data_IF_131658924360
#
_entry.id   IF_131658924360
#
_cell.length_a   1.000
_cell.length_b   1.000
_cell.length_c   1.000
_cell.angle_alpha   90.00
_cell.angle_beta   90.00
_cell.angle_gamma   90.00
#
_symmetry.space_group_name_H-M   'P 1'
#
loop_
_entity.id
_entity.type
_entity.pdbx_description
1 polymer ?
#
# COMPACT_ATOMS: atom_id res chain seq x y z
N UNK A 1 1.97 -70.91 18.86
CA UNK A 1 3.21 -70.36 18.26
C UNK A 1 2.53 -69.58 17.06
N UNK A 2 2.79 -68.41 17.76
CA UNK A 2 3.26 -67.41 18.13
C UNK A 2 4.40 -67.27 16.86
N UNK A 3 4.26 -65.55 16.73
CA UNK A 3 5.78 -64.93 15.97
C UNK A 3 5.44 -64.66 14.56
N UNK A 4 5.93 -63.05 13.88
CA UNK A 4 6.29 -62.83 12.65
C UNK A 4 5.31 -62.23 11.88
N UNK A 5 4.59 -60.93 11.36
CA UNK A 5 5.16 -60.00 11.53
C UNK A 5 4.67 -58.58 11.78
N UNK A 6 4.24 -58.19 13.49
CA UNK A 6 3.77 -57.02 13.46
C UNK A 6 5.12 -55.95 13.26
N UNK A 7 5.20 -55.23 12.27
CA UNK A 7 5.52 -54.03 11.97
C UNK A 7 5.67 -53.51 10.17
N UNK A 8 4.55 -52.72 10.12
CA UNK A 8 3.93 -51.92 8.81
C UNK A 8 2.78 -51.13 9.62
N UNK A 9 2.93 -50.45 10.80
CA UNK A 9 1.64 -49.35 10.72
C UNK A 9 2.92 -47.98 10.05
N UNK A 10 2.57 -47.86 8.94
CA UNK A 10 3.59 -46.43 8.36
C UNK A 10 2.59 -45.06 9.31
N UNK A 11 3.43 -44.48 9.98
CA UNK A 11 3.30 -43.06 10.87
C UNK A 11 2.97 -42.27 9.28
N UNK A 12 1.82 -42.18 8.92
CA UNK A 12 1.42 -41.29 8.10
C UNK A 12 1.39 -40.02 9.30
N UNK A 13 2.06 -39.62 10.06
CA UNK A 13 1.94 -38.22 10.57
C UNK A 13 2.96 -37.56 9.40
N UNK A 14 2.52 -37.07 8.41
CA UNK A 14 2.61 -36.59 7.46
C UNK A 14 2.86 -35.07 7.94
N UNK A 15 4.16 -34.62 8.54
CA UNK A 15 4.86 -33.60 8.83
C UNK A 15 4.26 -32.40 7.80
N UNK A 16 2.85 -32.33 8.15
CA UNK A 16 3.29 -30.36 7.34
C UNK A 16 3.84 -29.59 7.94
N UNK A 17 4.88 -29.53 6.86
CA UNK A 17 6.00 -28.15 7.32
C UNK A 17 5.16 -27.33 7.61
N UNK A 18 5.28 -26.80 8.79
CA UNK A 18 4.76 -25.69 9.30
C UNK A 18 6.07 -24.54 8.74
N UNK A 19 5.10 -23.69 7.28
CA UNK A 19 5.69 -22.89 6.77
C UNK A 19 6.16 -21.44 7.81
N UNK A 20 7.00 -21.74 9.18
CA UNK A 20 7.01 -20.65 9.46
C UNK A 20 7.32 -19.40 8.66
N UNK A 21 6.22 -18.56 8.27
CA UNK A 21 6.99 -17.35 7.88
C UNK A 21 8.15 -16.72 8.68
N UNK A 22 8.98 -16.63 7.90
CA UNK A 22 10.64 -15.76 8.39
C UNK A 22 10.08 -14.17 8.56
N UNK A 23 10.74 -13.89 10.21
CA UNK A 23 10.23 -12.75 10.22
C UNK A 23 11.08 -11.24 9.19
N UNK A 24 10.01 -10.05 9.51
CA UNK A 24 10.77 -9.25 8.80
C UNK A 24 11.83 -8.69 8.76
N UNK A 25 12.82 -8.45 8.04
CA UNK A 25 14.10 -8.08 7.56
C UNK A 25 14.49 -6.39 7.16
N UNK A 26 15.64 -6.12 6.99
CA UNK A 26 15.68 -4.83 6.48
C UNK A 26 15.77 -4.65 5.14
N UNK A 27 15.71 -3.79 4.34
CA UNK A 27 15.63 -3.67 2.68
C UNK A 27 16.89 -3.48 2.47
N UNK A 28 17.47 -4.18 1.55
CA UNK A 28 18.72 -4.21 1.47
C UNK A 28 18.92 -3.83 -0.45
N UNK A 29 17.90 -3.88 -0.87
CA UNK A 29 17.99 -3.86 -2.48
C UNK A 29 18.09 -2.08 -2.82
N UNK A 30 19.08 -2.15 -3.36
CA UNK A 30 19.73 -0.56 -3.56
C UNK A 30 18.90 0.51 -4.36
N UNK A 31 18.10 0.32 -5.22
CA UNK A 31 16.99 1.00 -5.88
C UNK A 31 15.54 1.32 -5.01
N UNK A 32 15.56 0.47 -4.25
CA UNK A 32 14.62 0.29 -2.97
C UNK A 32 14.44 1.08 -1.95
N UNK A 33 16.12 1.91 -1.42
CA UNK A 33 16.49 2.51 -0.76
C UNK A 33 15.46 3.75 -0.48
N UNK A 34 14.73 4.29 -1.24
CA UNK A 34 14.38 5.46 -0.82
C UNK A 34 12.98 5.23 -0.75
N UNK A 35 12.16 4.03 -0.70
CA UNK A 35 11.16 3.87 -0.37
C UNK A 35 10.44 4.41 1.23
N UNK A 36 9.55 4.57 1.05
CA UNK A 36 9.08 5.02 2.45
C UNK A 36 8.78 3.88 3.74
N UNK A 37 9.04 2.98 3.36
CA UNK A 37 9.04 1.50 4.07
C UNK A 37 10.90 1.12 4.24
N UNK A 38 11.49 0.35 5.50
CA UNK A 38 12.73 0.81 5.37
C UNK A 38 12.74 -1.10 6.17
N UNK A 39 11.60 -1.86 5.87
CA UNK A 39 11.19 -3.50 6.18
C UNK A 39 10.51 -4.18 5.28
N UNK A 40 11.08 -5.26 5.00
CA UNK A 40 10.62 -5.95 3.94
C UNK A 40 10.27 -7.60 4.39
N UNK A 41 9.89 -8.42 3.82
CA UNK A 41 10.00 -9.81 4.28
C UNK A 41 9.84 -10.60 3.15
N UNK A 42 10.86 -11.62 2.77
CA UNK A 42 10.66 -13.25 1.99
C UNK A 42 9.63 -14.12 2.14
N UNK A 43 8.94 -14.73 1.15
CA UNK A 43 8.98 -14.33 -0.34
C UNK A 43 8.35 -13.23 -0.43
N UNK A 44 8.58 -12.35 -1.70
CA UNK A 44 8.23 -11.48 -2.37
C UNK A 44 7.51 -11.99 -3.57
N UNK A 45 6.15 -10.91 -3.52
CA UNK A 45 5.17 -11.32 -5.01
C UNK A 45 5.45 -11.82 -6.51
N UNK A 46 7.20 -12.26 -6.70
CA UNK A 46 7.91 -12.63 -7.48
C UNK A 46 8.33 -14.19 -7.53
N UNK A 47 7.65 -14.27 -5.70
CA UNK A 47 8.31 -15.68 -5.49
C UNK A 47 9.93 -16.03 -4.86
N UNK A 48 10.71 -14.61 -5.09
CA UNK A 48 12.30 -14.74 -4.86
C UNK A 48 12.17 -14.89 -3.15
N UNK A 49 12.65 -16.42 -2.39
CA UNK A 49 12.81 -16.53 -1.30
C UNK A 49 14.18 -15.82 -0.39
N UNK A 50 14.95 -14.92 -1.30
CA UNK A 50 15.98 -14.35 -0.71
C UNK A 50 16.23 -12.72 -1.34
N UNK A 51 17.00 -11.73 -0.46
CA UNK A 51 16.79 -10.61 -0.97
C UNK A 51 17.70 -10.57 -2.18
N UNK A 52 18.88 -11.39 -1.92
CA UNK A 52 20.19 -11.19 -2.90
C UNK A 52 19.60 -11.55 -4.70
N UNK A 53 18.45 -12.82 -4.68
CA UNK A 53 17.67 -13.12 -5.82
C UNK A 53 16.89 -12.31 -6.37
N UNK A 54 16.43 -11.57 -5.49
CA UNK A 54 15.04 -9.98 -5.87
C UNK A 54 16.04 -9.09 -6.48
N UNK A 55 17.20 -8.04 -6.20
CA UNK A 55 18.65 -7.47 -6.77
C UNK A 55 18.72 -8.01 -7.59
N UNK A 56 19.41 -9.34 -8.25
CA UNK A 56 19.51 -9.78 -9.37
C UNK A 56 18.79 -9.40 -10.21
N UNK A 57 17.25 -9.70 -9.76
CA UNK A 57 15.83 -10.02 -10.39
C UNK A 57 15.20 -8.30 -11.10
N UNK A 58 15.57 -7.18 -9.56
CA UNK A 58 14.91 -6.39 -10.04
C UNK A 58 16.26 -5.12 -10.97
N UNK A 59 17.29 -5.23 -10.93
CA UNK A 59 18.37 -4.75 -11.30
C UNK A 59 18.19 -4.32 -13.14
N UNK A 60 17.80 -5.15 -13.86
CA UNK A 60 17.38 -5.33 -15.09
C UNK A 60 16.64 -3.94 -14.90
N UNK A 61 15.50 -3.46 -14.45
CA UNK A 61 14.98 -2.57 -14.54
C UNK A 61 15.43 -1.33 -14.25
N UNK A 62 17.07 -1.03 -13.67
CA UNK A 62 17.69 0.41 -13.00
C UNK A 62 17.63 1.31 -14.23
N UNK A 63 17.77 1.32 -15.80
CA UNK A 63 18.02 2.01 -16.20
C UNK A 63 16.25 2.60 -16.98
N UNK A 64 16.05 1.61 -16.69
CA UNK A 64 14.01 1.66 -17.52
C UNK A 64 13.66 2.53 -16.22
N UNK A 65 13.88 2.94 -14.66
CA UNK A 65 13.68 3.77 -14.21
C UNK A 65 14.55 5.01 -13.77
N UNK A 66 15.55 5.02 -14.50
CA UNK A 66 16.30 6.11 -14.42
C UNK A 66 16.06 6.91 -15.83
N UNK A 67 15.35 6.49 -16.77
CA UNK A 67 14.90 6.83 -18.55
C UNK A 67 13.43 7.64 -17.37
N UNK A 68 13.26 7.20 -16.57
CA UNK A 68 11.98 8.00 -15.85
C UNK A 68 10.53 8.52 -16.39
N UNK A 69 10.35 6.72 -17.52
CA UNK A 69 8.96 6.74 -18.16
C UNK A 69 7.53 6.65 -16.96
N UNK A 70 7.95 6.57 -16.04
CA UNK A 70 6.62 6.79 -14.95
C UNK A 70 6.56 7.16 -13.54
N UNK A 71 6.40 8.09 -12.88
CA UNK A 71 6.92 8.52 -11.61
C UNK A 71 6.43 7.70 -10.69
N UNK A 72 5.93 6.71 -10.81
CA UNK A 72 5.36 5.63 -9.91
C UNK A 72 6.22 4.14 -10.22
N UNK A 73 6.82 3.91 -11.60
CA UNK A 73 7.92 2.73 -11.47
C UNK A 73 8.05 2.26 -10.34
N UNK A 74 9.50 3.37 -10.02
CA UNK A 74 9.99 2.46 -9.00
C UNK A 74 9.59 1.99 -7.24
N UNK A 75 8.35 2.86 -7.50
CA UNK A 75 7.52 2.25 -6.11
C UNK A 75 6.78 0.69 -6.63
N UNK A 76 6.34 0.79 -7.96
CA UNK A 76 5.62 -0.27 -7.87
C UNK A 76 6.44 -1.90 -8.20
N UNK A 77 7.72 -1.03 -8.48
CA UNK A 77 8.94 -2.16 -8.40
C UNK A 77 9.02 -2.78 -7.12
N UNK A 78 9.38 -1.69 -6.09
CA UNK A 78 9.65 -1.98 -4.73
C UNK A 78 8.46 -2.50 -4.00
N UNK A 79 7.71 -2.08 -4.05
CA UNK A 79 6.65 -2.65 -4.28
C UNK A 79 6.13 -4.46 -4.20
N UNK A 80 6.50 -4.93 -5.53
CA UNK A 80 6.73 -5.98 -5.92
C UNK A 80 8.19 -6.93 -5.37
N UNK A 81 8.78 -6.38 -4.88
CA UNK A 81 9.82 -7.03 -5.24
C UNK A 81 10.56 -7.43 -3.73
N UNK A 82 10.43 -5.51 -2.67
CA UNK A 82 10.64 -5.98 -1.44
C UNK A 82 9.65 -5.28 -0.74
N UNK A 83 8.48 -6.06 -0.39
CA UNK A 83 6.87 -5.76 -0.39
C UNK A 83 6.88 -5.36 1.76
N UNK A 84 6.09 -4.19 1.82
CA UNK A 84 6.27 -3.76 3.02
C UNK A 84 5.86 -4.83 3.96
N UNK A 85 6.47 -5.16 5.00
CA UNK A 85 6.38 -5.86 6.20
C UNK A 85 5.47 -5.60 7.42
N UNK A 86 4.22 -6.00 7.35
CA UNK A 86 3.51 -5.42 8.90
C UNK A 86 2.79 -6.86 8.86
N UNK A 87 2.56 -6.56 10.42
CA UNK A 87 2.26 -7.72 11.91
C UNK A 87 0.74 -8.23 11.56
N UNK A 88 0.41 -7.56 10.42
CA UNK A 88 -1.26 -8.00 10.01
C UNK A 88 -1.21 -8.50 8.55
N UNK A 89 0.00 -8.36 7.50
CA UNK A 89 -0.10 -9.05 6.68
C UNK A 89 1.25 -10.09 6.42
N UNK A 90 1.17 -10.93 7.71
CA UNK A 90 2.68 -11.81 7.71
C UNK A 90 2.81 -12.61 6.40
N UNK A 91 1.40 -13.42 6.58
CA UNK A 91 1.54 -14.65 5.29
C UNK A 91 1.63 -14.56 3.98
N UNK A 92 0.98 -13.25 4.04
CA UNK A 92 0.68 -12.41 2.33
C UNK A 92 0.54 -11.36 2.04
N UNK A 93 2.21 -10.58 2.05
CA UNK A 93 2.44 -9.31 1.72
C UNK A 93 1.06 -8.68 1.19
N UNK A 94 1.25 -7.07 1.25
CA UNK A 94 0.05 -6.23 0.44
C UNK A 94 0.43 -6.14 -0.31
N UNK A 95 -0.22 -5.96 -1.82
CA UNK A 95 0.30 -6.12 -3.09
C UNK A 95 0.05 -4.24 -3.55
N UNK A 96 0.84 -4.02 -4.73
CA UNK A 96 0.77 -2.50 -4.86
C UNK A 96 -0.74 -2.43 -5.70
N UNK A 97 -1.52 -1.23 -5.61
CA UNK A 97 -2.87 -1.59 -6.24
C UNK A 97 -3.09 -1.58 -7.86
N UNK A 98 -3.70 -1.90 -8.32
CA UNK A 98 -3.79 -2.06 -10.08
C UNK A 98 -3.62 -0.92 -10.74
N UNK A 99 -4.47 0.10 -9.97
CA UNK A 99 -3.95 1.76 -10.95
C UNK A 99 -2.96 1.80 -10.80
N UNK A 100 -1.87 1.49 -9.57
CA UNK A 100 -0.63 1.86 -9.71
C UNK A 100 0.58 0.75 -10.93
N UNK A 101 -0.02 -0.24 -10.89
CA UNK A 101 1.21 -0.82 -11.66
C UNK A 101 0.15 -0.48 -13.33
N UNK A 102 -0.97 0.01 -13.47
CA UNK A 102 -1.35 0.47 -14.99
C UNK A 102 -0.48 1.70 -14.88
N UNK A 103 -0.05 2.53 -14.39
CA UNK A 103 0.15 3.67 -14.03
C UNK A 103 2.02 3.72 -14.95
N UNK A 104 2.22 2.66 -14.01
CA UNK A 104 3.74 2.33 -14.29
C UNK A 104 3.95 1.52 -15.75
N UNK A 105 2.69 0.68 -16.17
CA UNK A 105 3.19 -0.08 -17.34
C UNK A 105 2.67 0.92 -18.50
N UNK A 106 1.66 1.75 -18.30
CA UNK A 106 1.21 2.78 -19.25
C UNK A 106 2.89 3.49 -19.90
N UNK A 107 2.91 4.10 -19.25
CA UNK A 107 4.27 5.08 -19.01
C UNK A 107 5.68 4.59 -19.98
N UNK A 108 5.80 3.35 -18.75
CA UNK A 108 7.11 2.77 -19.67
C UNK A 108 7.22 1.29 -20.58
N UNK A 109 5.84 0.73 -20.86
CA UNK A 109 5.82 -0.08 -21.94
C UNK A 109 6.11 0.47 -23.31
N UNK A 110 5.57 1.45 -23.59
CA UNK A 110 6.11 1.91 -25.22
C UNK A 110 8.04 2.31 -24.97
N UNK A 111 8.77 2.28 -23.71
CA UNK A 111 10.43 2.73 -23.93
C UNK A 111 10.44 1.01 -23.88
N UNK A 112 9.65 0.13 -23.81
CA UNK A 112 10.55 -0.91 -23.75
C UNK A 112 10.44 -1.97 -24.90
N UNK A 113 9.11 -1.45 -25.70
CA UNK A 113 8.74 -1.96 -26.98
C UNK A 113 9.74 -1.17 -28.03
N UNK A 114 10.32 -0.14 -27.76
CA UNK A 114 11.31 0.59 -28.73
C UNK A 114 12.76 -0.21 -29.26
N UNK A 115 12.93 -0.80 -27.80
CA UNK A 115 14.01 -2.38 -27.85
C UNK A 115 13.30 -3.79 -27.84
N UNK A 116 12.01 -3.87 -28.51
CA UNK A 116 11.81 -4.96 -28.91
C UNK A 116 11.64 -5.62 -27.49
N UNK A 117 10.97 -5.30 -26.44
CA UNK A 117 10.88 -5.73 -25.21
C UNK A 117 9.30 -5.65 -24.77
N UNK A 118 8.79 -6.28 -23.88
CA UNK A 118 7.02 -6.58 -23.74
C UNK A 118 7.33 -6.15 -22.15
N UNK A 119 5.59 -5.79 -22.08
CA UNK A 119 5.46 -5.67 -19.93
C UNK A 119 5.52 -7.05 -19.49
N UNK A 120 6.80 -7.55 -18.80
CA UNK A 120 6.33 -8.52 -18.46
C UNK A 120 5.66 -9.72 -17.63
N UNK A 121 5.09 -10.55 -18.03
CA UNK A 121 4.00 -11.30 -17.57
C UNK A 121 3.82 -11.18 -15.38
N UNK A 122 4.94 -11.53 -15.67
CA UNK A 122 4.77 -11.60 -13.85
C UNK A 122 5.14 -10.46 -12.58
N UNK A 123 5.29 -9.47 -13.72
CA UNK A 123 3.87 -7.59 -13.56
C UNK A 123 2.80 -7.66 -13.88
N UNK A 124 2.13 -8.17 -14.77
CA UNK A 124 0.77 -7.90 -15.07
C UNK A 124 -0.12 -7.70 -13.70
N UNK A 125 -0.99 -6.55 -14.56
CA UNK A 125 -1.50 -5.90 -13.75
C UNK A 125 -3.03 -6.25 -13.13
N UNK A 126 -3.22 -7.49 -13.73
CA UNK A 126 -4.72 -8.43 -13.63
C UNK A 126 -4.68 -8.65 -12.72
N UNK A 127 -4.16 -9.21 -11.56
CA UNK A 127 -3.92 -9.60 -10.96
C UNK A 127 -3.89 -9.11 -9.30
N UNK A 128 -4.12 -8.19 -9.69
CA UNK A 128 -3.79 -6.76 -8.64
C UNK A 128 -4.75 -6.82 -8.15
N UNK A 129 -4.88 -6.10 -6.73
CA UNK A 129 -6.18 -5.52 -6.09
C UNK A 129 -6.96 -4.11 -6.32
N UNK A 130 -8.03 -3.78 -6.45
CA UNK A 130 -8.47 -2.81 -7.16
C UNK A 130 -8.62 -1.96 -5.46
N UNK A 131 -8.26 -0.81 -5.25
CA UNK A 131 -8.72 -0.29 -3.78
C UNK A 131 -10.00 -0.21 -3.04
N UNK A 132 -11.20 0.30 -4.06
CA UNK A 132 -12.61 -0.12 -3.40
C UNK A 132 -12.85 -1.52 -3.54
N UNK A 133 -12.23 -2.73 -4.02
CA UNK A 133 -12.46 -4.18 -3.73
C UNK A 133 -11.33 -4.94 -2.86
N UNK A 134 -10.56 -4.28 -1.96
CA UNK A 134 -9.60 -5.06 -1.29
C UNK A 134 -8.43 -3.90 -0.72
N UNK A 135 -7.74 -4.50 -0.03
CA UNK A 135 -6.39 -3.62 0.57
C UNK A 135 -5.17 -3.70 0.02
N UNK A 136 -4.77 -2.54 -0.82
CA UNK A 136 -3.33 -2.42 -1.70
C UNK A 136 -2.64 -1.06 -1.23
N UNK A 137 -1.69 -1.04 -1.85
CA UNK A 137 -1.03 0.23 -1.70
C UNK A 137 -0.39 1.17 -2.63
N UNK A 138 -0.66 2.63 -2.29
CA UNK A 138 -0.28 3.89 -3.65
C UNK A 138 0.68 4.56 -3.15
N UNK A 139 1.42 5.27 -3.80
CA UNK A 139 2.41 6.15 -3.28
C UNK A 139 1.78 7.00 -2.78
N UNK A 140 0.74 7.63 -3.21
CA UNK A 140 0.08 8.99 -2.48
C UNK A 140 -0.68 8.65 -0.85
N UNK A 141 -0.76 7.27 -0.83
CA UNK A 141 -0.86 7.44 1.20
C UNK A 141 0.26 7.72 1.45
N UNK A 142 1.50 7.69 1.23
CA UNK A 142 2.83 7.99 1.44
C UNK A 142 3.32 8.29 1.47
N UNK A 143 3.02 9.89 0.19
CA UNK A 143 3.87 11.31 0.23
C UNK A 143 3.14 12.11 0.03
N UNK A 144 3.24 13.05 0.86
CA UNK A 144 3.01 14.50 1.03
C UNK A 144 2.11 15.29 1.82
N UNK A 145 0.94 14.31 1.79
CA UNK A 145 -0.18 14.72 2.98
C UNK A 145 -0.03 14.47 4.42
N UNK A 146 1.34 14.72 5.39
CA UNK A 146 0.87 14.31 6.66
C UNK A 146 -0.79 14.67 7.13
N UNK A 147 -1.43 14.03 8.03
CA UNK A 147 -2.59 14.57 7.71
C UNK A 147 -2.73 16.13 8.78
N UNK A 148 -3.39 16.78 8.59
CA UNK A 148 -3.50 18.01 9.68
C UNK A 148 -4.87 17.76 10.24
N UNK A 149 -4.35 18.13 11.98
CA UNK A 149 -4.89 17.84 13.43
C UNK A 149 -4.99 18.90 13.79
N UNK A 150 -6.99 19.02 13.71
CA UNK A 150 -7.48 20.25 13.87
C UNK A 150 -8.36 19.53 15.22
N UNK A 151 -8.29 21.19 16.00
CA UNK A 151 -9.61 21.07 17.01
C UNK A 151 -10.21 21.57 16.21
N UNK A 152 -11.81 21.32 16.23
CA UNK A 152 -12.53 22.54 15.76
C UNK A 152 -14.17 22.02 16.22
N UNK A 153 -14.88 22.87 16.33
CA UNK A 153 -16.39 23.11 16.82
C UNK A 153 -17.38 23.07 15.46
N UNK A 154 -18.39 21.96 15.15
CA UNK A 154 -18.85 22.06 14.33
C UNK A 154 -20.26 22.75 13.92
N UNK A 155 -19.74 23.74 12.70
CA UNK A 155 -21.14 24.81 12.37
C UNK A 155 -22.45 24.61 12.30
N UNK A 156 -21.89 23.77 11.21
CA UNK A 156 -23.57 22.99 10.68
C UNK A 156 -22.94 22.12 9.36
N UNK A 157 -23.26 20.85 9.30
CA UNK A 157 -23.18 19.77 8.04
C UNK A 157 -24.76 19.81 6.97
N UNK A 158 -24.05 19.55 6.11
CA UNK A 158 -25.11 19.86 4.81
C UNK A 158 -24.63 18.10 4.18
N UNK A 159 -25.50 17.52 3.52
CA UNK A 159 -25.29 16.36 2.82
C UNK A 159 -26.26 16.50 1.45
N UNK A 160 -25.16 16.66 0.41
CA UNK A 160 -25.42 16.72 -0.95
C UNK A 160 -25.50 15.21 -1.44
N UNK A 161 -26.29 14.26 -1.46
CA UNK A 161 -26.72 13.07 -1.85
C UNK A 161 -26.00 11.75 -0.58
N UNK A 162 -25.97 10.76 -0.80
CA UNK A 162 -25.49 9.41 0.01
C UNK A 162 -24.21 9.61 0.76
N UNK A 163 -23.26 9.88 -0.29
CA UNK A 163 -22.29 9.69 0.15
C UNK A 163 -21.01 11.49 0.32
N UNK A 164 -21.96 12.09 -0.01
CA UNK A 164 -21.04 13.51 0.45
C UNK A 164 -21.80 14.28 1.01
N UNK A 165 -21.41 14.59 2.25
CA UNK A 165 -21.14 15.57 3.66
C UNK A 165 -20.28 16.49 3.38
N UNK A 166 -20.77 17.99 3.31
CA UNK A 166 -19.87 19.06 3.39
C UNK A 166 -20.30 19.06 5.31
N UNK A 167 -19.13 19.18 5.72
CA UNK A 167 -19.15 19.84 7.40
C UNK A 167 -18.58 20.93 7.73
N UNK A 168 -19.32 21.85 7.97
CA UNK A 168 -18.41 23.71 8.29
C UNK A 168 -18.14 23.81 9.96
N UNK A 169 -16.97 23.75 9.81
CA UNK A 169 -16.06 23.67 11.13
C UNK A 169 -15.34 25.11 11.41
N UNK A 170 -15.55 25.15 12.94
CA UNK A 170 -14.97 26.54 12.59
C UNK A 170 -13.47 26.28 13.73
N UNK A 171 -12.52 26.08 13.20
CA UNK A 171 -11.15 25.77 13.87
C UNK A 171 -10.63 26.63 15.34
N UNK A 172 -10.53 25.86 16.00
CA UNK A 172 -10.00 26.67 17.59
C UNK A 172 -8.55 26.44 17.73
N UNK A 173 -7.76 25.44 17.61
CA UNK A 173 -6.77 25.06 17.41
C UNK A 173 -6.03 24.35 16.14
N UNK A 174 -4.97 24.24 15.83
CA UNK A 174 -4.19 23.28 15.11
C UNK A 174 -3.22 23.05 15.81
N UNK A 175 -3.02 21.71 16.00
CA UNK A 175 -2.27 20.70 16.10
C UNK A 175 -0.79 20.12 15.62
N UNK A 176 -1.71 20.01 14.14
CA UNK A 176 -0.55 19.51 13.39
C UNK A 176 -0.89 19.83 11.66
N UNK A 177 -0.01 21.12 11.36
CA UNK A 177 -0.38 21.53 9.94
C UNK A 177 0.93 21.76 9.13
N UNK A 178 1.05 21.57 8.03
CA UNK A 178 1.80 21.58 6.66
C UNK A 178 1.63 22.48 5.75
N UNK A 179 0.38 23.28 6.35
CA UNK A 179 -0.33 24.44 5.42
C UNK A 179 -0.75 25.68 6.46
N UNK A 180 -0.27 26.93 6.38
CA UNK A 180 -1.15 27.79 7.17
C UNK A 180 -2.96 27.61 6.79
N UNK A 181 -3.26 27.18 8.24
CA UNK A 181 -4.88 26.62 8.05
C UNK A 181 -5.65 28.29 9.16
N UNK A 182 -6.61 28.72 7.93
CA UNK A 182 -7.01 29.87 8.73
C UNK A 182 -8.20 30.28 9.76
N UNK A 183 -7.92 30.49 10.84
CA UNK A 183 -8.56 30.82 12.21
C UNK A 183 -9.80 31.00 11.35
N UNK A 184 -10.78 30.68 11.21
CA UNK A 184 -11.88 30.86 10.52
C UNK A 184 -13.03 29.53 9.73
N UNK A 185 -14.32 29.67 9.44
CA UNK A 185 -15.01 28.77 9.25
C UNK A 185 -14.07 27.60 7.53
N UNK A 186 -14.19 26.53 8.28
CA UNK A 186 -13.25 25.79 7.09
C UNK A 186 -14.34 24.28 6.20
N UNK A 187 -14.41 24.33 5.09
CA UNK A 187 -15.51 23.34 4.74
C UNK A 187 -14.71 22.07 4.89
N UNK A 188 -15.18 21.29 5.26
CA UNK A 188 -14.50 19.84 4.94
C UNK A 188 -15.66 18.88 4.35
N UNK A 189 -14.93 17.94 3.61
CA UNK A 189 -15.81 17.49 2.29
C UNK A 189 -15.37 15.77 3.11
N UNK A 190 -16.51 14.95 3.33
CA UNK A 190 -16.32 13.22 3.53
C UNK A 190 -16.70 12.72 2.38
N UNK A 191 -15.79 11.81 1.76
CA UNK A 191 -16.94 10.66 0.35
C UNK A 191 -16.49 9.50 1.40
N UNK A 192 -17.04 9.33 1.30
CA UNK A 192 -16.97 7.63 2.52
C UNK A 192 -18.29 6.63 2.04
N UNK A 193 -17.46 5.54 1.92
CA UNK A 193 -18.50 4.23 2.06
C UNK A 193 -19.08 3.78 3.38
N UNK A 194 -18.21 4.20 4.47
CA UNK A 194 -18.26 4.11 5.22
C UNK A 194 -19.57 4.95 6.74
N UNK A 195 -20.00 4.51 7.38
CA UNK A 195 -20.84 5.02 8.59
C UNK A 195 -20.00 6.07 9.29
N UNK A 196 -19.89 7.31 8.67
CA UNK A 196 -18.69 8.26 9.39
C UNK A 196 -19.89 8.78 11.10
N UNK A 197 -19.10 9.01 12.06
CA UNK A 197 -19.94 9.05 13.25
C UNK A 197 -20.79 10.04 12.98
N UNK A 198 -21.98 10.58 13.33
CA UNK A 198 -22.99 11.56 12.62
C UNK A 198 -21.97 12.60 13.72
N UNK A 199 -21.80 13.87 13.50
CA UNK A 199 -21.56 15.43 13.39
C UNK A 199 -22.80 16.16 13.83
N UNK A 200 -22.71 16.88 14.93
CA UNK A 200 -23.93 17.56 15.01
C UNK A 200 -23.55 18.85 15.08
N UNK A 201 -24.05 20.18 14.85
CA UNK A 201 -24.05 21.75 15.13
C UNK A 201 -23.40 21.46 16.83
N UNK A 202 -22.86 22.29 16.77
CA UNK A 202 -22.19 22.83 18.84
C UNK A 202 -21.01 21.69 19.14
N UNK A 203 -20.87 20.87 18.73
CA UNK A 203 -20.30 19.34 19.05
C UNK A 203 -18.54 19.78 18.45
N UNK A 204 -17.61 19.82 19.50
CA UNK A 204 -16.56 19.95 19.97
C UNK A 204 -15.53 17.87 19.06
N UNK A 205 -14.99 18.60 18.34
CA UNK A 205 -13.82 17.45 17.75
C UNK A 205 -12.84 17.72 17.15
N UNK A 206 -11.70 16.60 17.35
CA UNK A 206 -10.51 16.39 16.57
C UNK A 206 -10.57 15.49 15.61
N UNK A 207 -10.18 16.46 14.51
CA UNK A 207 -10.28 15.89 13.15
C UNK A 207 -9.14 16.17 12.22
N UNK A 208 -8.70 14.70 11.64
CA UNK A 208 -7.82 14.68 11.24
C UNK A 208 -8.43 14.56 9.62
N UNK A 209 -7.45 15.80 8.71
CA UNK A 209 -8.04 16.42 7.30
C UNK A 209 -6.77 16.19 6.60
N UNK A 210 -6.92 16.06 5.19
CA UNK A 210 -5.75 16.31 3.99
C UNK A 210 -6.25 17.90 3.38
N UNK A 211 -5.55 18.13 2.43
CA UNK A 211 -5.46 19.46 1.70
C UNK A 211 -6.20 18.86 0.60
N UNK A 212 -7.41 19.09 -0.17
CA UNK A 212 -7.80 19.17 -1.29
C UNK A 212 -7.18 19.86 -2.49
N UNK A 213 -6.32 18.87 -3.26
CA UNK A 213 -5.95 20.05 -4.72
C UNK A 213 -6.66 19.54 -5.55
N UNK A 214 -7.19 20.18 -6.53
CA UNK A 214 -7.85 19.97 -7.54
C UNK A 214 -6.74 19.79 -9.06
#
# INVERSE_FOLDING_TARGET
MLLFMATMVFLWMGAGAMVYSAPCEPVNIPMCNSMPWNITRMPNHLHHSTQENAILAIGQYEELVDINCSPVLRFFLCAMYAPFCTLEFLHDPIKPCKSVCQRARDGCEPVLQRYNHSWPHSLACDDLPVYDRGVCISPEAIVTDLPEVIHAKVKSVSRTGCHEITTVVEVKEVFKSSISIGQGQVPLITNSSCSCPQMVPGQEVIIMCYEWRS
#
